data_IF_749689793367
#
_entry.id   IF_749689793367
#
_cell.length_a   1.000
_cell.length_b   1.000
_cell.length_c   1.000
_cell.angle_alpha   90.00
_cell.angle_beta   90.00
_cell.angle_gamma   90.00
#
_symmetry.space_group_name_H-M   'P 1'
#
loop_
_entity.id
_entity.type
_entity.pdbx_description
1 polymer ?
#
# COMPACT_ATOMS: atom_id res chain seq x y z
N UNK A 1 -2.70 36.55 10.84
CA UNK A 1 -3.50 35.81 10.12
C UNK A 1 -2.09 34.22 10.42
N UNK A 2 -2.69 33.51 11.53
CA UNK A 2 -2.13 32.61 11.93
C UNK A 2 -2.61 31.47 10.85
N UNK A 3 -1.53 30.76 9.98
CA UNK A 3 -1.97 29.92 9.08
C UNK A 3 -2.24 28.32 9.51
N UNK A 4 -3.01 28.38 10.50
CA UNK A 4 -3.81 27.34 10.97
C UNK A 4 -3.78 26.17 10.23
N UNK A 5 -3.77 25.80 9.46
CA UNK A 5 -3.62 24.48 8.22
C UNK A 5 -2.03 24.30 8.93
N UNK A 6 -1.18 25.18 8.32
CA UNK A 6 0.30 24.74 8.16
C UNK A 6 0.83 24.17 9.62
N UNK A 7 0.13 24.69 11.05
CA UNK A 7 0.31 24.50 12.30
C UNK A 7 0.02 23.04 12.26
N UNK A 8 -1.43 22.85 11.90
CA UNK A 8 -2.00 21.64 11.72
C UNK A 8 -1.19 20.57 11.25
N UNK A 9 -0.46 21.12 10.37
CA UNK A 9 -0.04 19.88 9.37
C UNK A 9 1.47 19.96 9.93
N UNK A 10 2.13 20.74 10.27
CA UNK A 10 3.55 20.34 11.50
C UNK A 10 2.61 19.66 12.51
N UNK A 11 1.68 19.91 13.74
CA UNK A 11 1.34 19.30 14.81
C UNK A 11 1.50 17.53 14.18
N UNK A 12 0.42 17.31 12.54
CA UNK A 12 0.34 16.15 12.33
C UNK A 12 1.65 15.01 12.16
N UNK A 13 2.48 15.96 11.28
CA UNK A 13 4.22 15.52 10.91
C UNK A 13 4.87 14.93 12.48
N UNK A 14 4.23 15.98 13.55
CA UNK A 14 5.59 15.44 14.68
C UNK A 14 4.59 14.14 15.14
N UNK A 15 3.35 13.92 15.19
CA UNK A 15 2.45 12.96 15.52
C UNK A 15 2.99 11.51 14.85
N UNK A 16 3.03 11.54 13.80
CA UNK A 16 3.33 10.92 12.42
C UNK A 16 4.50 9.79 12.99
N UNK A 17 5.55 11.00 13.49
CA UNK A 17 7.39 11.24 13.63
C UNK A 17 7.50 9.97 14.83
N UNK A 18 6.51 10.08 15.85
CA UNK A 18 6.52 9.00 16.77
C UNK A 18 5.52 7.90 17.12
N UNK A 19 4.67 8.03 16.05
CA UNK A 19 3.32 7.18 16.16
C UNK A 19 4.11 5.75 16.00
N UNK A 20 3.52 4.96 17.09
CA UNK A 20 4.05 3.17 16.46
C UNK A 20 3.13 2.47 16.29
N UNK A 21 2.94 1.56 15.81
CA UNK A 21 2.22 -0.15 15.04
C UNK A 21 1.81 -0.22 16.79
N UNK A 22 0.31 -0.40 17.08
CA UNK A 22 0.14 -0.82 18.24
C UNK A 22 -0.12 -2.80 17.89
N UNK A 23 -0.17 -3.07 16.69
CA UNK A 23 -0.21 -4.54 16.34
C UNK A 23 0.75 -4.45 15.03
N UNK A 24 1.54 -5.77 15.17
CA UNK A 24 1.98 -6.09 13.41
C UNK A 24 1.48 -6.92 13.07
N UNK A 25 1.55 -7.17 11.65
CA UNK A 25 0.94 -8.87 11.72
C UNK A 25 2.01 -8.91 10.16
N UNK A 26 2.33 -10.33 10.12
CA UNK A 26 3.18 -10.68 8.79
C UNK A 26 2.02 -11.89 8.52
N UNK A 27 1.61 -12.13 6.72
CA UNK A 27 1.05 -12.72 6.23
C UNK A 27 1.57 -13.25 4.64
N UNK A 28 1.41 -14.54 4.28
CA UNK A 28 1.60 -14.85 2.97
C UNK A 28 0.17 -14.71 2.28
N UNK A 29 -1.18 -14.43 2.83
CA UNK A 29 -2.52 -14.47 2.59
C UNK A 29 -3.41 -13.98 3.12
N UNK A 30 -4.86 -13.83 3.27
CA UNK A 30 -5.38 -13.50 4.42
C UNK A 30 -6.35 -14.64 5.04
N UNK A 31 -5.74 -15.41 4.96
CA UNK A 31 -6.47 -16.78 6.10
C UNK A 31 -6.24 -16.48 7.21
N UNK A 32 -6.80 -16.31 8.57
CA UNK A 32 -6.92 -16.33 10.09
C UNK A 32 -6.54 -14.94 9.89
N UNK A 33 -6.57 -14.03 9.31
CA UNK A 33 -6.35 -12.38 9.14
C UNK A 33 -7.07 -11.82 9.67
N UNK A 34 -7.31 -11.69 11.33
CA UNK A 34 -7.90 -10.69 11.66
C UNK A 34 -8.24 -9.14 11.08
N UNK A 35 -9.79 -8.74 11.20
CA UNK A 35 -9.68 -6.76 10.49
C UNK A 35 -8.88 -6.43 11.71
N UNK A 36 -8.67 -5.53 10.88
CA UNK A 36 -7.81 -4.58 11.02
C UNK A 36 -8.51 -2.99 10.70
N UNK A 37 -9.11 -1.97 11.44
CA UNK A 37 -9.73 -0.92 10.80
C UNK A 37 -9.02 0.40 9.79
N UNK A 38 -7.75 0.22 10.73
CA UNK A 38 -6.94 1.52 10.46
C UNK A 38 -5.70 0.74 10.18
N UNK A 39 -4.55 1.00 9.56
CA UNK A 39 -3.30 0.52 9.36
C UNK A 39 -2.39 0.64 8.08
N UNK A 40 -1.49 0.87 7.78
CA UNK A 40 -0.68 0.70 7.05
C UNK A 40 -0.59 -0.85 6.61
N UNK A 41 -0.39 -1.37 5.71
CA UNK A 41 0.11 -2.52 4.50
C UNK A 41 1.36 -2.24 3.80
N UNK A 42 2.03 -3.05 3.73
CA UNK A 42 3.30 -3.34 2.76
C UNK A 42 3.21 -4.57 2.00
N UNK A 43 3.32 -4.96 0.63
CA UNK A 43 3.75 -5.98 0.20
C UNK A 43 4.59 -5.79 -0.95
N UNK A 44 5.43 -7.03 -0.46
CA UNK A 44 6.60 -7.57 -0.70
C UNK A 44 6.65 -8.66 -1.65
N UNK A 45 7.37 -8.67 -2.60
CA UNK A 45 7.75 -10.01 -3.20
C UNK A 45 9.35 -10.67 -3.13
N UNK A 46 9.18 -12.02 -2.64
CA UNK A 46 10.23 -12.53 -1.98
C UNK A 46 11.21 -13.52 -2.85
N UNK A 47 12.30 -12.59 -3.09
CA UNK A 47 13.54 -13.52 -4.20
C UNK A 47 13.00 -13.72 -5.24
N UNK A 48 12.48 -12.67 -5.95
CA UNK A 48 11.83 -12.55 -7.42
C UNK A 48 12.84 -11.48 -8.37
N UNK A 49 12.61 -11.75 -9.26
CA UNK A 49 13.23 -10.55 -10.75
C UNK A 49 12.58 -9.29 -10.35
N UNK A 50 12.80 -8.21 -9.54
CA UNK A 50 12.23 -6.96 -9.52
C UNK A 50 11.78 -6.65 -11.16
N UNK A 51 12.51 -6.40 -12.10
CA UNK A 51 12.80 -6.14 -13.56
C UNK A 51 11.77 -6.70 -14.28
N UNK A 52 12.15 -8.07 -14.45
CA UNK A 52 10.83 -9.28 -14.72
C UNK A 52 9.20 -8.93 -14.13
N UNK A 53 9.00 -8.46 -12.88
CA UNK A 53 8.16 -8.19 -12.25
C UNK A 53 7.58 -7.16 -12.79
N UNK A 54 8.15 -6.37 -12.59
CA UNK A 54 7.72 -4.96 -13.44
C UNK A 54 6.79 -5.23 -14.78
N UNK A 55 7.65 -5.93 -15.72
CA UNK A 55 7.51 -5.76 -16.75
C UNK A 55 6.11 -6.64 -17.23
N UNK A 56 6.09 -7.85 -15.85
CA UNK A 56 5.25 -8.52 -16.16
C UNK A 56 4.01 -8.20 -15.72
N UNK A 57 3.56 -6.97 -14.60
CA UNK A 57 2.58 -6.40 -14.37
C UNK A 57 2.42 -5.12 -15.90
N UNK A 58 3.31 -4.58 -16.02
CA UNK A 58 3.12 -3.56 -17.33
C UNK A 58 2.02 -4.17 -18.67
N UNK A 59 2.68 -5.44 -19.28
CA UNK A 59 1.57 -6.21 -20.04
C UNK A 59 0.58 -6.68 -19.32
N UNK A 60 0.30 -6.97 -18.09
CA UNK A 60 -0.54 -7.36 -17.36
C UNK A 60 -1.86 -6.48 -17.78
N UNK A 61 -1.56 -4.77 -17.16
CA UNK A 61 -2.18 -3.58 -17.36
C UNK A 61 -2.80 -3.33 -18.66
N UNK A 62 -1.68 -3.28 -19.84
CA UNK A 62 -2.54 -3.25 -21.11
C UNK A 62 -3.07 -3.92 -21.66
N UNK A 63 -3.42 -5.10 -21.14
CA UNK A 63 -3.78 -6.34 -21.56
C UNK A 63 -5.75 -6.58 -20.64
N UNK A 64 -5.58 -5.75 -19.63
CA UNK A 64 -6.73 -6.34 -18.94
C UNK A 64 -7.97 -5.50 -18.58
N UNK A 65 -8.77 -5.53 -18.65
CA UNK A 65 -9.99 -4.39 -18.79
C UNK A 65 -10.07 -4.02 -17.33
N UNK A 66 -9.21 -4.69 -16.05
CA UNK A 66 -9.55 -4.22 -14.56
C UNK A 66 -8.50 -2.73 -14.69
N UNK A 67 -9.35 -2.17 -13.67
CA UNK A 67 -8.07 -0.65 -13.22
C UNK A 67 -6.74 -1.23 -11.91
N UNK A 68 -5.46 -0.87 -12.78
CA UNK A 68 -4.36 -1.35 -12.37
C UNK A 68 -3.62 -0.07 -11.28
N UNK A 69 -3.43 -0.39 -10.54
CA UNK A 69 -2.12 0.67 -9.47
C UNK A 69 -0.87 0.83 -10.67
N UNK A 70 -0.97 2.25 -10.32
CA UNK A 70 0.34 2.67 -11.42
C UNK A 70 1.48 2.23 -10.84
N UNK A 71 2.34 2.27 -12.34
CA UNK A 71 3.70 1.76 -12.67
C UNK A 71 4.51 3.04 -11.91
N UNK A 72 5.57 3.11 -11.03
CA UNK A 72 6.46 4.03 -10.74
C UNK A 72 7.38 4.55 -11.10
N UNK A 73 9.10 5.15 -11.12
CA UNK A 73 10.00 5.00 -11.84
C UNK A 73 10.99 3.33 -11.90
N UNK A 74 11.36 3.05 -10.41
CA UNK A 74 12.46 2.27 -10.48
C UNK A 74 11.52 0.84 -10.38
N UNK A 75 11.90 -0.07 -10.66
CA UNK A 75 11.74 -1.68 -10.10
C UNK A 75 12.05 -1.42 -8.40
N UNK A 76 11.22 -2.53 -7.27
CA UNK A 76 11.87 -3.14 -6.23
C UNK A 76 11.11 -4.13 -6.21
N UNK A 77 11.58 -4.76 -5.06
CA UNK A 77 11.17 -5.71 -4.00
C UNK A 77 9.65 -5.62 -3.02
N UNK A 78 9.28 -3.99 -2.79
CA UNK A 78 7.94 -3.94 -2.52
C UNK A 78 7.57 -3.75 -3.25
N UNK A 79 6.40 -3.84 -3.71
CA UNK A 79 5.18 -3.79 -4.82
C UNK A 79 4.69 -2.61 -4.23
N UNK A 80 3.93 -2.59 -3.61
CA UNK A 80 2.82 -1.58 -2.67
C UNK A 80 2.89 -1.30 -1.02
N UNK A 81 2.92 -0.04 -1.11
CA UNK A 81 2.24 0.68 -0.13
C UNK A 81 1.16 1.11 0.41
N UNK A 82 0.20 1.39 0.82
CA UNK A 82 -1.23 2.18 1.44
C UNK A 82 -1.61 1.69 2.47
N UNK A 83 -2.70 2.28 2.53
CA UNK A 83 -3.20 2.57 4.39
C UNK A 83 -4.49 2.40 3.53
N UNK A 84 -5.17 1.58 5.13
CA UNK A 84 -6.46 1.67 5.34
C UNK A 84 -7.38 2.27 6.12
N UNK A 85 -8.55 3.10 6.02
CA UNK A 85 -9.43 3.97 7.00
C UNK A 85 -10.52 2.76 7.84
N UNK A 86 -11.02 2.08 6.90
CA UNK A 86 -12.03 0.93 6.80
C UNK A 86 -11.94 -0.23 6.61
N UNK A 87 -11.34 -0.95 7.16
CA UNK A 87 -10.70 -2.23 6.52
C UNK A 87 -9.77 -2.61 6.18
N UNK A 88 -8.47 -2.71 6.53
CA UNK A 88 -7.30 -2.87 5.82
C UNK A 88 -7.73 -4.63 5.26
N UNK A 89 -8.11 -5.83 5.62
CA UNK A 89 -8.44 -6.75 4.73
C UNK A 89 -9.21 -6.51 3.39
N UNK A 90 -10.06 -5.55 3.26
CA UNK A 90 -11.20 -5.30 1.95
C UNK A 90 -10.24 -5.11 1.35
N UNK A 91 -9.02 -3.70 1.55
CA UNK A 91 -8.02 -3.68 0.55
C UNK A 91 -7.06 -4.40 0.07
N UNK A 92 -6.74 -5.03 0.93
CA UNK A 92 -6.07 -6.45 0.74
C UNK A 92 -6.62 -7.82 -0.17
N UNK A 93 -7.72 -7.74 0.00
CA UNK A 93 -8.65 -8.77 -0.97
C UNK A 93 -8.48 -8.38 -2.29
N UNK A 94 -9.01 -6.57 -2.38
CA UNK A 94 -8.49 -6.22 -3.83
C UNK A 94 -7.57 -5.96 -4.48
N UNK A 95 -6.35 -5.95 -3.57
CA UNK A 95 -5.05 -6.36 -4.18
C UNK A 95 -4.90 -7.50 -4.91
N UNK A 96 -4.73 -8.02 -4.01
CA UNK A 96 -5.08 -10.17 -4.03
C UNK A 96 -5.50 -10.71 -5.43
N UNK A 97 -6.73 -9.66 -5.92
CA UNK A 97 -7.92 -10.02 -7.31
C UNK A 97 -9.11 -9.85 -6.49
N UNK A 98 -9.70 -9.91 -5.90
CA UNK A 98 -10.79 -10.32 -5.43
C UNK A 98 -11.29 -9.69 -5.56
N UNK A 99 -11.29 -8.30 -6.10
CA UNK A 99 -11.69 -6.58 -5.83
C UNK A 99 -12.85 -6.93 -7.29
N UNK A 100 -13.42 -5.61 -6.84
CA UNK A 100 -14.11 -4.93 -8.75
C UNK A 100 -13.08 -4.69 -9.55
N UNK A 101 -13.61 -4.52 -11.07
CA UNK A 101 -12.88 -4.26 -12.78
C UNK A 101 -12.37 -2.93 -12.10
N UNK A 102 -13.72 -1.91 -11.52
CA UNK A 102 -13.17 -0.60 -11.24
C UNK A 102 -12.52 -0.09 -10.41
N UNK A 103 -12.37 -1.06 -9.61
CA UNK A 103 -11.43 -0.57 -8.30
C UNK A 103 -9.53 -0.58 -8.99
N UNK A 104 -8.81 0.34 -8.74
CA UNK A 104 -7.48 0.69 -8.80
C UNK A 104 -6.78 -0.70 -7.88
N UNK A 105 -5.55 -1.53 -8.39
CA UNK A 105 -5.15 -2.59 -7.28
C UNK A 105 -4.40 -3.05 -8.48
N UNK A 106 -3.31 -4.27 -7.71
CA UNK A 106 -2.43 -4.89 -7.85
C UNK A 106 -3.03 -5.64 -8.90
N UNK A 107 -4.10 -6.75 -8.64
CA UNK A 107 -4.80 -7.42 -8.86
C UNK A 107 -3.96 -9.11 -9.02
N UNK A 108 -3.14 -9.31 -8.15
CA UNK A 108 -1.78 -9.82 -8.32
C UNK A 108 -2.56 -11.62 -9.04
N UNK A 109 -3.67 -11.96 -8.06
CA UNK A 109 -4.23 -13.54 -9.05
C UNK A 109 -4.23 -13.50 -10.21
N UNK A 110 -4.06 -12.73 -10.63
CA UNK A 110 -4.22 -12.88 -12.25
C UNK A 110 -2.90 -12.60 -12.98
N UNK A 111 -1.93 -12.13 -12.59
CA UNK A 111 -0.24 -12.15 -13.35
C UNK A 111 0.50 -12.61 -12.43
N UNK A 112 0.79 -12.79 -11.52
CA UNK A 112 1.94 -12.70 -10.52
C UNK A 112 2.25 -13.61 -10.52
N UNK A 113 1.60 -15.30 -10.67
CA UNK A 113 1.99 -16.46 -11.23
C UNK A 113 2.35 -16.94 -9.69
N UNK A 114 3.78 -18.11 -9.98
CA UNK A 114 3.57 -18.69 -9.16
C UNK A 114 4.84 -18.40 -7.77
N UNK A 115 5.38 -17.08 -8.29
CA UNK A 115 6.06 -15.77 -7.45
C UNK A 115 5.15 -15.98 -5.65
N UNK A 116 6.37 -15.82 -4.91
CA UNK A 116 5.96 -15.66 -3.43
C UNK A 116 6.04 -14.61 -3.10
N UNK A 117 5.09 -13.91 -2.08
CA UNK A 117 5.32 -12.83 -1.53
C UNK A 117 4.96 -12.47 0.03
N UNK A 118 5.15 -11.59 0.68
CA UNK A 118 5.10 -11.03 1.86
C UNK A 118 4.28 -9.87 2.26
N UNK A 119 2.62 -9.54 2.97
CA UNK A 119 2.10 -8.77 3.23
C UNK A 119 2.50 -8.45 4.99
N UNK A 120 2.83 -7.27 5.33
CA UNK A 120 3.36 -6.82 6.67
C UNK A 120 2.67 -5.98 6.27
N UNK A 121 1.08 -6.23 7.54
CA UNK A 121 0.00 -4.97 8.12
C UNK A 121 0.35 -3.89 9.14
N UNK A 122 0.61 -2.81 9.72
CA UNK A 122 0.89 -2.24 10.89
C UNK A 122 -0.89 -0.98 10.91
N UNK A 123 -0.93 -2.06 12.57
CA UNK A 123 -2.48 -1.41 12.90
C UNK A 123 -2.03 -0.05 14.12
N UNK A 124 -2.33 1.04 13.83
CA UNK A 124 -2.52 2.22 13.98
C UNK A 124 -4.06 2.98 14.74
N UNK A 125 -3.40 2.96 16.02
CA UNK A 125 -4.65 4.43 16.24
C UNK A 125 -4.36 5.83 16.43
N UNK A 126 -3.89 6.28 15.74
CA UNK A 126 -3.76 7.86 14.89
C UNK A 126 -5.08 8.27 14.08
N UNK A 127 -5.03 9.58 13.82
CA UNK A 127 -5.87 10.10 13.10
C UNK A 127 -5.94 10.07 11.41
N UNK A 128 -6.90 9.88 10.44
CA UNK A 128 -6.76 9.80 9.00
C UNK A 128 -5.62 10.40 8.40
N UNK A 129 -5.31 11.70 9.03
CA UNK A 129 -4.04 12.67 8.21
C UNK A 129 -2.44 12.14 8.51
N UNK A 130 -2.64 12.13 10.15
CA UNK A 130 -1.06 11.23 10.50
C UNK A 130 -0.88 9.59 9.70
N UNK A 131 -2.06 8.89 9.65
CA UNK A 131 -1.88 7.84 8.79
C UNK A 131 -1.16 8.08 7.16
N UNK A 132 -1.77 9.09 6.29
CA UNK A 132 -1.19 9.63 5.25
C UNK A 132 -0.35 9.57 5.11
N UNK A 133 0.66 10.53 5.91
CA UNK A 133 1.94 10.94 6.75
C UNK A 133 2.56 9.66 6.53
N UNK A 134 2.28 8.90 7.67
CA UNK A 134 2.85 7.49 7.83
C UNK A 134 3.19 6.43 6.16
N UNK A 135 1.94 6.69 5.53
CA UNK A 135 1.62 5.52 4.39
C UNK A 135 3.11 7.03 3.28
N UNK A 136 2.96 7.73 3.15
CA UNK A 136 3.74 8.52 2.49
C UNK A 136 5.08 8.68 2.80
N UNK A 137 5.40 8.47 4.09
CA UNK A 137 7.09 8.55 4.18
C UNK A 137 7.27 7.11 4.17
N UNK A 138 6.40 5.98 4.71
CA UNK A 138 7.04 4.51 4.37
C UNK A 138 6.94 4.69 2.80
N UNK A 139 6.26 4.65 1.72
CA UNK A 139 5.96 4.45 0.39
C UNK A 139 7.97 5.31 -0.13
N UNK A 140 7.93 6.93 0.77
CA UNK A 140 9.01 7.41 0.45
C UNK A 140 10.64 6.68 0.74
N UNK A 141 10.41 6.05 1.94
CA UNK A 141 11.76 5.02 2.58
C UNK A 141 11.62 3.90 1.62
N UNK A 142 10.34 3.19 1.13
CA UNK A 142 10.64 1.71 0.58
C UNK A 142 10.48 1.61 -0.93
N UNK A 143 10.28 3.19 -1.61
CA UNK A 143 10.02 2.92 -3.14
C UNK A 143 9.59 1.71 -3.73
N UNK A 144 8.34 2.10 -3.37
CA UNK A 144 7.14 0.45 -3.83
C UNK A 144 7.43 0.43 -5.51
N UNK A 145 7.37 -0.58 -6.55
CA UNK A 145 7.15 -0.64 -7.80
C UNK A 145 6.02 0.05 -8.04
N UNK A 146 4.85 -0.12 -7.45
CA UNK A 146 3.74 0.47 -7.96
C UNK A 146 3.14 1.14 -6.40
N UNK A 147 1.80 1.68 -7.15
CA UNK A 147 1.24 2.82 -6.29
C UNK A 147 1.23 4.16 -6.65
N UNK A 148 0.41 5.10 -5.38
CA UNK A 148 0.67 6.65 -5.92
C UNK A 148 1.65 6.78 -4.74
N UNK A 149 3.27 7.83 -5.62
CA UNK A 149 3.59 8.53 -4.85
C UNK A 149 3.41 10.08 -4.69
N UNK A 150 3.45 10.59 -3.51
CA UNK A 150 3.08 11.48 -3.11
C UNK A 150 1.36 11.65 -3.15
N UNK A 151 1.45 13.12 -2.00
CA UNK A 151 -0.08 13.21 -1.60
C UNK A 151 -1.24 12.86 -2.36
N UNK A 152 -2.16 12.52 -1.90
CA UNK A 152 -3.61 12.18 -3.14
C UNK A 152 -3.90 13.38 -3.08
N UNK A 153 -3.65 14.25 -4.37
CA UNK A 153 -4.47 15.71 -4.44
C UNK A 153 -5.82 15.30 -4.19
N UNK A 154 -6.78 16.22 -3.73
CA UNK A 154 -7.71 16.59 -3.41
C UNK A 154 -7.86 17.08 -4.80
#
# INVERSE_FOLDING_TARGET
MTMQYIENLLRNCELAKVAKPINTYVLEGLDGFREVDKGIYIIEEIGGDMVATREDFARFRTSTGRKCSRINKNPSSVLYVGSSKTGVRKRLAQHLGDGHMKTYALNLKHWFGARKMKITVHEYDVSSDVLQIIEDATAYELSPAFGKTGSNGR
#
